data_IF_853630072875
#
_entry.id   IF_853630072875
#
_cell.length_a   1.000
_cell.length_b   1.000
_cell.length_c   1.000
_cell.angle_alpha   90.00
_cell.angle_beta   90.00
_cell.angle_gamma   90.00
#
_symmetry.space_group_name_H-M   'P 1'
#
loop_
_entity.id
_entity.type
_entity.pdbx_description
1 polymer ?
#
# COMPACT_ATOMS: atom_id res chain seq x y z
N UNK A 1 8.18 4.16 -8.27
CA UNK A 1 7.59 5.57 -7.00
C UNK A 1 8.13 4.50 -5.90
N UNK A 2 8.53 5.36 -4.96
CA UNK A 2 8.52 5.15 -3.25
C UNK A 2 8.13 6.09 -2.70
N UNK A 3 7.53 5.08 -1.92
CA UNK A 3 6.66 5.70 -0.79
C UNK A 3 7.18 5.29 0.56
N UNK A 4 7.37 6.38 1.31
CA UNK A 4 8.13 6.50 3.09
C UNK A 4 6.85 7.10 3.97
N UNK A 5 6.34 6.25 4.75
CA UNK A 5 5.40 6.57 5.46
C UNK A 5 6.05 6.68 7.14
N UNK A 6 6.27 7.71 8.12
CA UNK A 6 6.31 7.63 9.59
C UNK A 6 5.05 7.68 10.62
N UNK A 7 5.22 7.40 11.78
CA UNK A 7 3.76 8.08 12.78
C UNK A 7 5.15 7.77 14.06
N UNK A 8 4.16 8.35 14.99
CA UNK A 8 4.66 8.36 15.99
C UNK A 8 4.12 7.41 16.99
N UNK A 9 4.21 5.92 17.62
CA UNK A 9 3.12 5.06 18.12
C UNK A 9 3.64 4.65 19.37
N UNK A 10 3.18 3.91 20.10
CA UNK A 10 3.27 3.66 21.37
C UNK A 10 3.62 2.10 21.58
N UNK A 11 2.74 1.55 20.58
CA UNK A 11 2.60 -0.10 20.36
C UNK A 11 3.27 0.26 18.36
N UNK A 12 3.44 -1.31 18.30
CA UNK A 12 3.76 -1.70 16.91
C UNK A 12 2.22 -1.87 16.34
N UNK A 13 2.82 -0.66 15.04
CA UNK A 13 1.89 -0.77 14.37
C UNK A 13 1.33 -1.56 12.66
N UNK A 14 0.17 -1.36 12.33
CA UNK A 14 -0.15 -2.53 10.80
C UNK A 14 -0.58 -1.69 9.81
N UNK A 15 0.72 -1.57 9.16
CA UNK A 15 0.83 -0.62 7.91
C UNK A 15 0.40 -1.30 7.12
N UNK A 16 -0.67 -0.58 5.94
CA UNK A 16 -1.77 -0.60 4.68
C UNK A 16 -1.62 0.16 3.74
N UNK A 17 -0.91 -0.65 2.70
CA UNK A 17 -0.79 0.82 1.01
C UNK A 17 -2.19 0.54 0.92
N UNK A 18 -3.26 1.21 0.56
CA UNK A 18 -4.22 1.36 -0.03
C UNK A 18 -4.72 2.51 -1.61
N UNK A 19 -4.44 1.71 -2.51
CA UNK A 19 -4.56 2.38 -3.80
C UNK A 19 -6.20 2.64 -4.59
N UNK A 20 -5.70 3.51 -4.83
CA UNK A 20 -7.05 3.96 -5.80
C UNK A 20 -6.98 4.18 -6.47
N UNK A 21 -7.71 3.78 -7.71
CA UNK A 21 -7.91 3.72 -9.21
C UNK A 21 -9.21 3.80 -9.93
N UNK A 22 -8.92 4.07 -11.17
CA UNK A 22 -10.43 4.45 -11.71
C UNK A 22 -9.89 3.91 -13.52
N UNK A 23 -8.62 2.79 -13.22
CA UNK A 23 -8.64 2.49 -14.54
C UNK A 23 -10.12 1.35 -15.20
N UNK A 24 -10.12 1.31 -16.75
CA UNK A 24 -11.53 -0.07 -17.08
C UNK A 24 -12.62 0.49 -16.10
N UNK A 25 -13.07 2.09 -15.57
CA UNK A 25 -13.91 2.92 -14.86
C UNK A 25 -15.12 3.46 -16.38
N UNK A 26 -15.45 2.70 -16.78
CA UNK A 26 -15.57 3.15 -18.30
C UNK A 26 -17.55 4.00 -18.11
N UNK A 27 -18.26 3.24 -17.57
CA UNK A 27 -19.68 3.69 -17.08
C UNK A 27 -20.04 3.17 -16.02
N UNK A 28 -19.22 2.47 -15.28
CA UNK A 28 -19.29 1.66 -14.15
C UNK A 28 -18.71 2.66 -12.93
N UNK A 29 -19.64 3.27 -11.64
CA UNK A 29 -19.23 4.26 -11.15
C UNK A 29 -18.98 3.29 -9.55
N UNK A 30 -17.64 3.36 -9.78
CA UNK A 30 -16.81 3.10 -9.05
C UNK A 30 -15.08 2.80 -8.02
N UNK A 31 -14.66 3.88 -7.72
CA UNK A 31 -13.37 3.85 -7.64
C UNK A 31 -13.02 2.76 -6.98
N UNK A 32 -12.11 1.99 -7.64
CA UNK A 32 -11.67 0.66 -7.47
C UNK A 32 -11.09 0.81 -6.60
N UNK A 33 -10.13 -0.27 -5.73
CA UNK A 33 -9.78 0.01 -4.69
C UNK A 33 -8.87 -1.44 -4.04
N UNK A 34 -7.72 -1.11 -4.53
CA UNK A 34 -6.29 -2.63 -3.63
C UNK A 34 -5.82 -2.15 -2.15
N UNK A 35 -5.80 -3.11 -1.57
CA UNK A 35 -5.42 -2.87 -0.40
C UNK A 35 -4.12 -3.85 -0.69
N UNK A 36 -2.74 -3.35 0.15
CA UNK A 36 -1.77 -4.35 0.54
C UNK A 36 -1.51 -4.23 2.03
N UNK A 37 -1.36 -5.45 2.84
CA UNK A 37 -0.77 -5.37 4.17
C UNK A 37 0.53 -5.59 4.17
N UNK A 38 1.20 -4.59 4.81
CA UNK A 38 2.64 -4.67 4.48
C UNK A 38 3.16 -5.62 5.98
N UNK A 39 4.31 -6.51 6.14
CA UNK A 39 4.57 -7.57 6.90
C UNK A 39 5.33 -6.33 8.40
N UNK A 40 4.91 -6.82 9.24
CA UNK A 40 5.72 -6.24 10.57
C UNK A 40 7.16 -6.39 10.29
N UNK A 41 8.22 -7.25 9.60
CA UNK A 41 9.43 -7.18 9.74
C UNK A 41 9.68 -5.75 8.31
N UNK A 42 9.04 -5.05 7.63
CA UNK A 42 8.90 -4.15 7.27
C UNK A 42 9.23 -2.82 7.92
N UNK A 43 8.66 -2.95 9.41
CA UNK A 43 8.49 -1.43 10.12
C UNK A 43 9.73 -1.39 10.51
N UNK A 44 10.18 -0.06 10.53
CA UNK A 44 11.64 0.14 11.34
C UNK A 44 11.24 0.93 12.40
N UNK A 45 11.95 1.50 13.85
CA UNK A 45 12.13 2.39 14.19
C UNK A 45 13.14 3.58 13.69
N UNK A 46 12.62 4.60 14.14
CA UNK A 46 13.06 6.02 13.34
C UNK A 46 12.46 6.01 12.44
N UNK A 47 12.73 7.99 11.51
CA UNK A 47 12.61 8.35 10.50
C UNK A 47 12.72 7.89 9.22
N UNK A 48 13.79 6.66 8.78
CA UNK A 48 14.44 6.41 7.74
C UNK A 48 14.04 5.14 8.32
N UNK A 49 13.61 4.46 6.77
CA UNK A 49 13.22 2.67 6.69
C UNK A 49 14.65 1.80 6.15
N UNK A 50 15.15 1.07 7.26
CA UNK A 50 15.72 0.06 6.49
C UNK A 50 15.76 -0.88 5.54
N UNK A 51 14.33 -1.07 5.03
CA UNK A 51 13.87 -1.89 3.99
C UNK A 51 13.09 -1.93 3.11
N UNK A 52 13.26 -1.96 1.87
CA UNK A 52 12.05 -1.45 1.26
C UNK A 52 11.13 -2.92 0.99
N UNK A 53 9.99 -2.49 0.56
CA UNK A 53 9.02 -3.53 0.52
C UNK A 53 8.79 -3.72 -0.89
N UNK A 54 9.34 -3.98 -2.14
CA UNK A 54 9.15 -4.25 -3.55
C UNK A 54 7.63 -4.76 -3.76
N UNK A 55 6.70 -4.15 -4.36
CA UNK A 55 5.22 -4.67 -4.45
C UNK A 55 5.21 -5.29 -6.29
N UNK A 56 6.63 -4.80 -7.24
CA UNK A 56 6.89 -5.39 -8.22
C UNK A 56 5.82 -4.38 -8.90
N UNK A 57 5.57 -5.11 -10.03
CA UNK A 57 4.60 -4.83 -11.37
C UNK A 57 2.90 -5.40 -10.96
N UNK A 58 1.78 -4.09 -10.84
CA UNK A 58 0.97 -4.51 -10.35
C UNK A 58 -0.27 -4.24 -11.57
N UNK A 59 -0.66 -4.78 -12.49
CA UNK A 59 -1.86 -4.21 -12.95
C UNK A 59 -3.54 -4.01 -12.34
N UNK A 60 -3.87 -3.16 -12.77
CA UNK A 60 -4.70 -2.06 -11.70
C UNK A 60 -6.09 -2.80 -12.51
N UNK A 61 -5.90 -2.95 -13.60
CA UNK A 61 -7.08 -3.89 -14.64
C UNK A 61 -7.82 -4.98 -13.53
N UNK A 62 -7.09 -5.73 -13.12
CA UNK A 62 -7.05 -7.08 -12.38
C UNK A 62 -7.54 -6.63 -10.69
N UNK A 63 -9.17 -7.11 -10.88
CA UNK A 63 -9.83 -7.38 -9.59
C UNK A 63 -9.06 -8.56 -9.22
N UNK A 64 -8.13 -8.32 -7.97
CA UNK A 64 -7.56 -9.08 -6.94
C UNK A 64 -9.08 -9.84 -6.21
N UNK A 65 -9.22 -10.45 -6.00
CA UNK A 65 -10.72 -10.63 -4.87
C UNK A 65 -10.26 -11.61 -3.50
#
# INVERSE_FOLDING_TARGET
MTMVSDTVELTPIDPVLMIHHDCDDGIKPGKRKVKFKIPKSYITEGKTPKKIFDLGTLNLETTYS
#
